data_IF_614291307915
#
_entry.id   IF_614291307915
#
_cell.length_a   1.000
_cell.length_b   1.000
_cell.length_c   1.000
_cell.angle_alpha   90.00
_cell.angle_beta   90.00
_cell.angle_gamma   90.00
#
_symmetry.space_group_name_H-M   'P 1'
#
loop_
_entity.id
_entity.type
_entity.pdbx_description
1 polymer ?
#
# COMPACT_ATOMS: atom_id res chain seq x y z
N UNK A 1 2.75 15.50 1.50
CA UNK A 1 3.27 15.41 0.98
C UNK A 1 2.98 14.73 -0.72
N UNK A 2 3.68 15.31 -1.77
CA UNK A 2 3.40 15.31 -3.22
C UNK A 2 4.04 13.92 -2.65
N UNK A 3 3.60 12.23 -3.53
CA UNK A 3 4.19 11.26 -3.73
C UNK A 3 4.25 11.08 -4.89
N UNK A 4 3.23 11.11 -5.87
CA UNK A 4 3.67 11.28 -7.76
C UNK A 4 3.81 12.33 -8.27
N UNK A 5 4.80 12.66 -8.91
CA UNK A 5 5.14 14.11 -10.17
C UNK A 5 4.13 13.49 -11.16
N UNK A 6 4.09 11.90 -11.57
CA UNK A 6 3.64 12.35 -13.15
C UNK A 6 2.42 12.22 -12.83
N UNK A 7 1.00 11.93 -12.26
CA UNK A 7 -0.18 12.36 -11.83
C UNK A 7 -0.31 12.93 -10.76
N UNK A 8 0.55 14.02 -10.40
CA UNK A 8 0.28 14.82 -9.10
C UNK A 8 -0.74 14.35 -7.86
N UNK A 9 -0.23 13.53 -7.42
CA UNK A 9 -1.22 13.19 -6.06
C UNK A 9 -0.11 13.24 -4.38
N UNK A 10 -0.73 13.80 -3.47
CA UNK A 10 -0.27 13.40 -2.30
C UNK A 10 -0.38 12.28 -1.55
N UNK A 11 -0.04 12.38 -0.14
CA UNK A 11 -0.78 11.22 0.51
C UNK A 11 -1.75 11.32 1.52
N UNK A 12 -2.27 12.44 1.43
CA UNK A 12 -3.89 12.35 1.63
C UNK A 12 -4.37 11.93 1.02
N UNK A 13 -4.26 12.30 -0.50
CA UNK A 13 -5.08 11.38 -1.45
C UNK A 13 -5.03 9.72 -2.07
N UNK A 14 -4.21 9.49 -1.02
CA UNK A 14 -3.61 7.95 -1.07
C UNK A 14 -4.40 7.24 -0.04
N UNK A 15 -4.14 7.87 1.46
CA UNK A 15 -4.82 8.15 2.29
C UNK A 15 -6.68 7.92 2.55
N UNK A 16 -7.50 8.80 1.58
CA UNK A 16 -8.82 8.78 1.11
C UNK A 16 -8.70 7.70 0.65
N UNK A 17 -8.22 7.12 -0.12
CA UNK A 17 -8.38 6.04 -0.67
C UNK A 17 -8.88 4.54 0.02
N UNK A 18 -8.11 4.73 1.13
CA UNK A 18 -7.80 3.24 2.17
C UNK A 18 -8.85 3.79 2.81
N UNK A 19 -10.63 3.37 2.59
CA UNK A 19 -11.98 3.23 3.11
C UNK A 19 -11.66 1.80 3.38
N UNK A 20 -12.23 1.31 4.62
CA UNK A 20 -12.75 -0.27 5.05
C UNK A 20 -13.70 -0.84 4.74
N UNK A 21 -13.43 -1.76 3.88
CA UNK A 21 -14.41 -2.41 2.70
C UNK A 21 -14.05 -3.14 2.07
N UNK A 22 -14.70 -4.06 0.88
CA UNK A 22 -13.92 -4.42 -0.03
C UNK A 22 -13.37 -3.90 -1.19
N UNK A 23 -13.96 -2.74 -1.83
CA UNK A 23 -13.08 -1.59 -2.22
C UNK A 23 -11.86 -1.08 -1.63
N UNK A 24 -11.40 -1.76 -0.97
CA UNK A 24 -10.09 -0.67 -0.25
C UNK A 24 -8.84 -1.14 -1.20
N UNK A 25 -7.83 -0.04 -1.44
CA UNK A 25 -7.11 -0.87 -2.32
C UNK A 25 -5.79 -1.52 -1.90
N UNK A 26 -5.18 -2.53 -2.41
CA UNK A 26 -4.51 -3.57 -1.21
C UNK A 26 -2.84 -3.50 -1.88
N UNK A 27 -3.33 -2.81 -3.26
CA UNK A 27 -1.75 -2.77 -4.19
C UNK A 27 -1.66 -0.78 -4.80
N UNK A 28 -0.63 -0.81 -4.83
CA UNK A 28 -0.50 0.52 -5.62
C UNK A 28 -1.09 0.67 -6.96
N UNK A 29 -1.44 -0.36 -7.33
CA UNK A 29 -2.05 -0.34 -8.87
C UNK A 29 -3.51 -0.08 -8.89
N UNK A 30 -4.05 -0.53 -7.39
CA UNK A 30 -5.36 -0.35 -7.05
C UNK A 30 -5.77 1.54 -6.72
N UNK A 31 -4.69 1.73 -5.98
CA UNK A 31 -4.34 3.30 -5.90
C UNK A 31 -4.84 4.08 -6.75
N UNK A 32 -3.88 4.10 -8.05
CA UNK A 32 -3.63 5.00 -9.33
C UNK A 32 -5.51 4.40 -9.35
N UNK A 33 -5.96 3.37 -9.77
CA UNK A 33 -7.24 3.48 -10.17
C UNK A 33 -8.36 3.78 -9.89
N UNK A 34 -8.26 3.96 -8.03
CA UNK A 34 -8.92 4.39 -7.20
C UNK A 34 -9.07 5.64 -7.31
N UNK A 35 -7.81 6.66 -7.73
CA UNK A 35 -7.61 8.15 -8.23
C UNK A 35 -7.78 8.31 -9.41
N UNK A 36 -8.54 7.30 -10.31
CA UNK A 36 -9.07 7.68 -11.98
C UNK A 36 -7.95 7.56 -12.88
N UNK A 37 -6.12 7.02 -12.65
CA UNK A 37 -5.45 7.27 -13.33
C UNK A 37 -4.37 6.34 -13.68
N UNK A 38 -3.62 6.04 -14.07
CA UNK A 38 -2.23 4.99 -15.17
C UNK A 38 -1.26 5.29 -14.57
N UNK A 39 -0.36 3.94 -13.71
CA UNK A 39 0.84 4.13 -13.56
C UNK A 39 2.34 4.56 -14.75
N UNK A 40 2.47 5.72 -14.58
CA UNK A 40 3.65 6.32 -15.63
C UNK A 40 4.86 5.51 -15.21
N UNK A 41 5.47 6.14 -14.87
CA UNK A 41 6.80 5.90 -14.19
C UNK A 41 7.16 4.74 -13.37
N UNK A 42 6.15 4.52 -12.23
CA UNK A 42 6.32 4.05 -11.08
C UNK A 42 7.01 4.04 -10.18
N UNK A 43 7.58 5.17 -10.21
CA UNK A 43 8.99 5.28 -9.05
C UNK A 43 8.45 5.41 -7.86
N UNK A 44 6.87 5.88 -7.59
CA UNK A 44 6.52 6.44 -6.20
C UNK A 44 5.39 4.72 -6.13
N UNK A 45 6.18 3.74 -6.11
CA UNK A 45 5.38 2.50 -6.28
C UNK A 45 5.56 2.42 -4.96
N UNK A 46 7.22 2.21 -4.62
CA UNK A 46 6.91 2.07 -3.14
C UNK A 46 6.57 2.81 -2.15
N UNK A 47 6.99 4.03 -2.32
CA UNK A 47 6.25 5.23 -1.10
C UNK A 47 5.10 4.95 -0.79
N UNK A 48 4.04 4.83 -1.90
CA UNK A 48 2.72 4.34 -2.46
C UNK A 48 2.54 3.40 -1.11
N UNK A 49 3.07 2.61 -1.25
CA UNK A 49 3.04 1.04 -0.73
C UNK A 49 3.77 1.36 1.29
N UNK A 50 4.26 2.08 0.96
CA UNK A 50 4.84 2.65 2.48
C UNK A 50 3.61 3.32 3.38
N UNK A 51 2.83 4.21 2.77
CA UNK A 51 1.95 4.66 2.74
C UNK A 51 0.86 3.94 3.62
N UNK A 52 -0.35 2.71 2.43
CA UNK A 52 -0.56 2.01 2.59
C UNK A 52 -0.44 0.78 3.84
N UNK A 53 0.88 0.57 4.26
CA UNK A 53 1.08 -0.14 5.04
C UNK A 53 1.11 0.48 6.38
N UNK A 54 1.54 1.74 6.38
CA UNK A 54 1.31 2.30 7.82
C UNK A 54 0.08 3.03 7.91
N UNK A 55 -1.13 2.97 6.96
CA UNK A 55 -2.38 3.92 7.20
C UNK A 55 -3.31 2.70 7.85
N UNK A 56 -3.47 1.35 6.91
CA UNK A 56 -3.58 0.17 7.38
C UNK A 56 -3.09 -0.54 9.00
N UNK A 57 -2.17 0.20 9.01
CA UNK A 57 -1.89 -0.19 10.37
C UNK A 57 -2.49 0.64 11.56
N UNK A 58 -2.40 1.96 11.26
CA UNK A 58 -3.40 2.99 11.75
C UNK A 58 -4.79 2.49 12.24
N UNK A 59 -5.19 1.99 11.50
CA UNK A 59 -6.71 1.88 11.34
C UNK A 59 -6.71 0.33 11.87
N UNK A 60 -5.82 -0.49 11.90
CA UNK A 60 -5.83 -1.84 12.69
C UNK A 60 -5.44 -1.68 14.30
N UNK A 61 -5.04 -0.67 14.36
CA UNK A 61 -4.60 -0.93 15.90
C UNK A 61 -5.86 -1.24 16.50
N UNK A 62 -6.17 -2.42 17.02
CA UNK A 62 -7.06 -2.91 17.30
C UNK A 62 -6.72 -2.43 19.18
N UNK A 63 -7.28 -1.84 19.72
CA UNK A 63 -7.57 -1.15 21.33
C UNK A 63 -8.05 -2.95 21.72
N UNK A 64 -6.55 -3.32 22.77
CA UNK A 64 -6.21 -4.96 23.26
C UNK A 64 -7.77 -5.20 24.00
N UNK A 65 -8.93 -4.56 24.02
CA UNK A 65 -10.38 -4.80 24.26
C UNK A 65 -11.02 -6.00 23.96
N UNK A 66 -11.03 -6.54 22.32
CA UNK A 66 -11.88 -7.44 21.88
C UNK A 66 -11.44 -8.62 22.64
N UNK A 67 -12.66 -9.25 23.41
CA UNK A 67 -12.88 -10.26 23.94
C UNK A 67 -12.61 -11.62 22.78
N UNK A 68 -12.19 -11.48 22.08
CA UNK A 68 -12.54 -12.69 20.89
C UNK A 68 -10.91 -12.54 20.35
N UNK A 69 -9.70 -13.91 20.20
CA UNK A 69 -8.61 -13.99 19.22
C UNK A 69 -8.78 -13.19 17.98
N UNK A 70 -8.18 -12.27 17.85
CA UNK A 70 -8.12 -11.16 16.69
C UNK A 70 -6.93 -12.32 15.69
N UNK A 71 -7.21 -12.31 14.60
CA UNK A 71 -6.24 -13.16 13.54
C UNK A 71 -5.03 -12.20 12.68
N UNK A 72 -5.45 -10.92 13.52
CA UNK A 72 -4.71 -10.13 13.12
C UNK A 72 -3.23 -10.13 13.68
N UNK A 73 -3.79 -10.02 15.55
CA UNK A 73 -2.71 -10.38 16.42
C UNK A 73 -1.64 -10.80 16.46
N UNK A 74 -2.07 -12.28 15.73
CA UNK A 74 -0.64 -13.25 15.43
C UNK A 74 0.13 -12.76 14.48
N UNK A 75 -0.38 -11.87 13.38
CA UNK A 75 0.91 -11.87 12.81
C UNK A 75 1.79 -10.85 12.70
N UNK A 76 1.93 -9.67 13.65
CA UNK A 76 2.72 -8.81 14.17
C UNK A 76 4.29 -9.79 14.58
N UNK A 77 4.10 -10.74 14.92
CA UNK A 77 5.04 -11.37 15.65
C UNK A 77 6.05 -12.66 14.40
N UNK A 78 5.42 -12.40 13.09
CA UNK A 78 5.78 -13.13 12.02
C UNK A 78 6.91 -12.26 11.20
N UNK A 79 6.84 -11.09 11.35
CA UNK A 79 6.91 -10.06 9.89
C UNK A 79 8.33 -9.29 10.41
N UNK A 80 9.64 -10.25 10.72
CA UNK A 80 10.78 -9.79 10.25
C UNK A 80 10.99 -10.51 8.71
N UNK A 81 10.45 -10.02 7.73
CA UNK A 81 10.63 -10.45 6.42
C UNK A 81 12.09 -9.51 6.25
N UNK A 82 13.12 -10.78 5.76
CA UNK A 82 14.86 -10.22 5.17
C UNK A 82 14.26 -9.19 3.97
N UNK A 83 14.91 -7.89 4.68
CA UNK A 83 14.63 -6.90 3.43
C UNK A 83 16.16 -7.66 2.48
N UNK A 84 15.61 -7.42 1.45
CA UNK A 84 16.33 -7.37 -0.06
C UNK A 84 16.30 -8.53 -1.08
N UNK A 85 15.94 -8.40 -2.13
CA UNK A 85 16.49 -8.75 -3.26
C UNK A 85 15.40 -8.79 -4.85
N UNK A 86 15.28 -7.87 -5.18
CA UNK A 86 15.54 -7.65 -7.07
C UNK A 86 13.79 -7.69 -7.44
N UNK A 87 13.01 -6.57 -7.41
CA UNK A 87 12.23 -6.21 -8.30
C UNK A 87 12.75 -6.44 -9.77
N UNK A 88 12.81 -7.56 -10.02
CA UNK A 88 13.28 -8.01 -11.98
C UNK A 88 12.39 -6.65 -12.22
N UNK A 89 13.13 -6.15 -13.05
CA UNK A 89 12.97 -5.24 -14.64
C UNK A 89 12.47 -6.26 -15.31
N UNK A 90 11.11 -6.54 -15.99
CA UNK A 90 10.37 -6.85 -17.16
C UNK A 90 11.50 -6.05 -18.51
N UNK A 91 12.55 -6.90 -18.55
CA UNK A 91 12.96 -6.26 -19.72
C UNK A 91 12.14 -6.00 -20.71
N UNK A 92 11.63 -4.97 -22.04
CA UNK A 92 11.12 -5.11 -22.71
C UNK A 92 11.42 -6.68 -23.73
N UNK A 93 10.50 -7.34 -24.16
CA UNK A 93 11.12 -8.16 -25.63
C UNK A 93 11.52 -7.51 -26.34
N UNK A 94 12.74 -7.50 -27.17
CA UNK A 94 12.85 -6.99 -28.79
C UNK A 94 13.10 -8.40 -29.12
N UNK A 95 11.97 -8.22 -30.38
CA UNK A 95 12.01 -9.03 -31.62
C UNK A 95 12.80 -9.08 -32.50
#
# INVERSE_FOLDING_TARGET
>A
MIVCSCNVFSDGEIRACLNPGPDCPRTPAQVYRSLGCDPRCGRCATTIRSIMDQALAQKHACSADCETDCPLTRQANSNESPRSGRWRRRSPLKG
#
